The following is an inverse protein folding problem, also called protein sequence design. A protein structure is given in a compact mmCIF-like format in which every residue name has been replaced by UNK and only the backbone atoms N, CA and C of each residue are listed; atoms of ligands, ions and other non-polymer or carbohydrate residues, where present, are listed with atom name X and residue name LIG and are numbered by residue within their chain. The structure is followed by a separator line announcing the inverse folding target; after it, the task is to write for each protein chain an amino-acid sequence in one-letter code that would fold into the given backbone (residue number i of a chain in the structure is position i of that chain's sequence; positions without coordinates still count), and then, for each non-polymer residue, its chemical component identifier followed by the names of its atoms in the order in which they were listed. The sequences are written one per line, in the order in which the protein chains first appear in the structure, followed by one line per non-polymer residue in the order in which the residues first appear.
data_IF_242612949211
#
_entry.id   IF_242612949211
#
_cell.length_a   1.000
_cell.length_b   1.000
_cell.length_c   1.000
_cell.angle_alpha   90.00
_cell.angle_beta   90.00
_cell.angle_gamma   90.00
#
_symmetry.space_group_name_H-M   'P 1'
#
loop_
_entity.id
_entity.type
_entity.pdbx_description
1 polymer ?
#
# COMPACT_ATOMS: atom_id res chain seq x y z
N UNK A 1 13.94 -5.81 0.07
CA UNK A 1 14.43 -4.78 1.84
C UNK A 1 13.39 -3.80 2.02
N UNK A 2 13.05 -4.02 3.27
CA UNK A 2 11.89 -2.99 3.85
C UNK A 2 12.90 -1.33 4.10
N UNK A 3 11.86 -0.63 3.88
CA UNK A 3 11.97 0.74 3.33
C UNK A 3 11.19 1.72 4.04
N UNK A 4 11.44 2.77 4.46
CA UNK A 4 10.31 3.53 5.10
C UNK A 4 8.93 4.13 4.25
N UNK A 5 9.87 4.06 3.11
CA UNK A 5 8.28 4.44 2.08
C UNK A 5 7.48 3.25 2.29
N UNK A 6 7.68 1.74 2.17
CA UNK A 6 6.58 0.79 2.53
C UNK A 6 5.38 1.16 3.65
N UNK A 7 6.65 1.60 4.83
CA UNK A 7 5.96 1.53 5.95
C UNK A 7 4.11 2.69 5.27
N UNK A 8 5.27 4.20 4.73
CA UNK A 8 4.41 4.95 3.97
C UNK A 8 3.01 5.36 3.33
N UNK A 9 3.39 4.30 2.45
CA UNK A 9 2.48 3.48 1.69
C UNK A 9 1.35 2.49 2.75
N UNK A 10 2.00 1.74 3.52
CA UNK A 10 1.22 0.87 3.82
C UNK A 10 -0.05 2.09 5.22
N UNK A 11 0.62 2.69 6.02
CA UNK A 11 -0.23 3.98 7.05
C UNK A 11 -1.39 4.69 6.19
N UNK A 12 -0.87 5.06 5.02
CA UNK A 12 -2.09 6.20 3.93
C UNK A 12 -2.51 4.94 3.84
N UNK A 13 -2.87 3.65 3.07
CA UNK A 13 -4.02 3.24 2.55
C UNK A 13 -4.54 2.09 3.92
N UNK A 14 -3.94 2.06 4.84
CA UNK A 14 -4.94 1.75 6.21
C UNK A 14 -5.34 2.96 6.60
N UNK A 15 -5.62 4.12 6.65
CA UNK A 15 -6.65 5.24 6.67
C UNK A 15 -6.98 5.48 5.51
N UNK A 16 -7.18 4.89 4.57
CA UNK A 16 -8.33 5.43 3.38
C UNK A 16 -9.28 4.05 3.02
N UNK A 17 -10.07 4.43 2.58
CA UNK A 17 -11.53 3.27 2.11
C UNK A 17 -10.72 2.52 0.96
N UNK A 18 -10.00 2.60 -0.31
CA UNK A 18 -9.58 2.39 -1.26
C UNK A 18 -8.16 2.28 -1.25
N UNK A 19 -7.77 2.02 -2.48
CA UNK A 19 -6.33 2.23 -3.07
C UNK A 19 -6.25 3.00 -3.90
N UNK A 20 -7.32 3.74 -4.78
CA UNK A 20 -7.88 4.85 -5.25
C UNK A 20 -7.43 6.47 -4.53
N UNK A 21 -8.58 6.37 -3.42
CA UNK A 21 -8.19 7.42 -2.42
C UNK A 21 -6.62 7.13 -2.27
N UNK A 22 -6.17 6.24 -1.50
CA UNK A 22 -4.84 6.77 -1.31
C UNK A 22 -3.87 6.84 -2.03
N UNK A 23 -3.78 6.63 -3.38
CA UNK A 23 -2.78 7.29 -4.87
C UNK A 23 -3.15 9.06 -4.49
N UNK A 24 -4.58 9.04 -4.62
CA UNK A 24 -4.69 10.66 -4.94
C UNK A 24 -3.93 11.27 -3.53
N UNK A 25 -4.31 10.75 -1.93
CA UNK A 25 -3.62 11.53 -0.83
C UNK A 25 -1.94 11.45 -1.73
N UNK A 26 -1.62 10.41 -1.80
CA UNK A 26 0.04 10.40 -1.88
C UNK A 26 0.93 11.11 -3.22
N UNK A 27 -0.22 11.58 -4.21
CA UNK A 27 0.30 12.10 -5.50
C UNK A 27 0.78 11.04 -6.48
N UNK A 28 0.63 9.97 -6.86
CA UNK A 28 1.23 8.85 -7.11
C UNK A 28 -0.17 7.94 -7.88
N UNK A 29 0.38 7.08 -8.99
CA UNK A 29 -0.52 6.00 -9.65
C UNK A 29 -1.24 5.21 -8.69
N UNK A 30 -2.37 4.74 -9.27
CA UNK A 30 -2.78 3.59 -7.71
C UNK A 30 -2.38 2.61 -8.16
N UNK A 31 -1.13 2.03 -9.07
CA UNK A 31 -0.32 0.73 -9.64
C UNK A 31 0.91 1.26 -8.89
N UNK A 32 1.27 2.29 -8.63
CA UNK A 32 2.57 2.26 -7.43
C UNK A 32 2.13 1.67 -6.02
N UNK A 33 1.22 2.60 -5.60
CA UNK A 33 0.32 2.08 -3.98
C UNK A 33 0.61 0.49 -4.12
N UNK A 34 -0.57 -0.41 -5.17
CA UNK A 34 -0.36 -1.75 -5.18
C UNK A 34 0.76 -2.01 -5.02
N UNK A 35 1.96 -1.94 -5.96
CA UNK A 35 2.96 -2.29 -5.80
C UNK A 35 4.06 -2.26 -4.36
N UNK A 36 3.96 -1.27 -3.70
CA UNK A 36 4.37 -0.88 -2.61
C UNK A 36 4.04 -1.71 -1.67
N UNK A 37 2.61 -1.55 -1.22
CA UNK A 37 2.09 -2.64 -0.41
C UNK A 37 2.54 -3.95 -0.85
N UNK A 38 2.47 -4.79 -2.29
CA UNK A 38 2.61 -5.94 -2.60
C UNK A 38 4.19 -6.46 -1.70
N UNK A 39 5.20 -5.29 -1.91
CA UNK A 39 6.02 -5.72 -1.73
C UNK A 39 6.31 -5.53 -0.24
N UNK A 40 5.48 -5.05 0.65
CA UNK A 40 6.01 -4.91 2.08
C UNK A 40 5.29 -6.37 2.28
N UNK A 41 4.14 -6.62 1.75
CA UNK A 41 3.31 -7.97 2.18
C UNK A 41 4.29 -9.12 1.60
N UNK A 42 5.06 -8.90 0.80
CA UNK A 42 6.33 -10.56 0.20
C UNK A 42 7.16 -10.05 1.34
N UNK A 43 7.78 -8.93 1.90
CA UNK A 43 9.04 -9.02 2.35
C UNK A 43 8.51 -9.39 4.10
N UNK A 44 7.04 -8.87 4.62
CA UNK A 44 7.05 -10.06 5.77
C UNK A 44 6.28 -11.00 5.75
N UNK A 45 6.29 -11.64 4.67
CA UNK A 45 5.67 -13.14 4.22
C UNK A 45 4.14 -12.99 4.78
N UNK A 46 3.45 -12.36 4.83
CA UNK A 46 1.96 -12.33 5.34
C UNK A 46 1.47 -10.93 4.76
N UNK A 47 -0.76 -11.45 4.05
CA UNK A 47 -1.47 -10.57 3.40
C UNK A 47 -1.36 -9.30 4.46
N UNK A 48 -1.22 -8.21 3.99
CA UNK A 48 -2.07 -6.59 5.16
C UNK A 48 -3.54 -6.79 4.77
N UNK A 49 -3.57 -6.70 3.72
CA UNK A 49 -5.12 -6.05 3.41
C UNK A 49 -5.91 -7.16 3.09
N UNK A 50 -7.39 -7.23 3.05
CA UNK A 50 -7.90 -8.25 2.47
C UNK A 50 -8.65 -7.70 1.55
N UNK A 51 -8.74 -8.55 0.34
CA UNK A 51 -8.65 -7.94 -0.82
C UNK A 51 -10.63 -8.29 -1.11
N UNK A 52 -11.40 -6.92 -1.42
CA UNK A 52 -12.13 -7.03 -1.75
C UNK A 52 -12.82 -7.30 -3.24
N UNK A 53 -13.99 -8.02 -3.63
CA UNK A 53 -14.24 -7.84 -5.32
C UNK A 53 -14.82 -6.47 -5.50
#
# INVERSE_FOLDING_TARGET
MLKLSHLRYFHVVSQSHSIREAAEQLNVAQSAVSRQIKILEDEIGMALFERHP
#
